data_IF_800284785801
#
_entry.id   IF_800284785801
#
_cell.length_a   1.000
_cell.length_b   1.000
_cell.length_c   1.000
_cell.angle_alpha   90.00
_cell.angle_beta   90.00
_cell.angle_gamma   90.00
#
_symmetry.space_group_name_H-M   'P 1'
#
loop_
_entity.id
_entity.type
_entity.pdbx_description
1 polymer ?
#
# COMPACT_ATOMS: atom_id res chain seq x y z
N UNK A 1 37.12 -43.83 -94.83
CA UNK A 1 35.96 -44.16 -94.92
C UNK A 1 35.22 -44.45 -93.99
N UNK A 2 34.50 -44.30 -93.91
CA UNK A 2 32.68 -44.10 -92.93
C UNK A 2 32.54 -45.46 -92.79
N UNK A 3 31.77 -46.17 -91.52
CA UNK A 3 30.55 -45.86 -90.98
C UNK A 3 29.88 -45.64 -89.59
N UNK A 4 29.09 -44.67 -89.14
CA UNK A 4 28.39 -45.16 -88.14
C UNK A 4 27.09 -45.80 -88.23
N UNK A 5 26.31 -46.38 -87.88
CA UNK A 5 25.76 -45.61 -86.31
C UNK A 5 25.37 -46.60 -85.20
N UNK A 6 24.58 -46.30 -84.31
CA UNK A 6 23.24 -46.31 -83.70
C UNK A 6 22.77 -46.71 -82.10
N UNK A 7 21.79 -45.52 -81.66
CA UNK A 7 21.14 -44.98 -80.88
C UNK A 7 20.49 -46.49 -79.97
N UNK A 8 20.45 -46.26 -78.06
CA UNK A 8 18.84 -46.34 -77.84
C UNK A 8 19.01 -46.37 -75.86
N UNK A 9 18.21 -45.80 -75.49
CA UNK A 9 17.84 -45.35 -74.00
C UNK A 9 17.24 -46.64 -74.00
N UNK A 10 16.80 -47.68 -72.80
CA UNK A 10 17.03 -46.49 -71.19
C UNK A 10 16.52 -47.79 -69.99
N UNK A 11 17.28 -47.80 -68.93
CA UNK A 11 15.81 -47.85 -67.86
C UNK A 11 16.48 -48.08 -66.22
N UNK A 12 16.02 -47.44 -65.79
CA UNK A 12 16.51 -47.20 -64.25
C UNK A 12 15.75 -48.05 -63.48
N UNK A 13 16.60 -49.10 -62.20
CA UNK A 13 15.89 -48.87 -60.99
C UNK A 13 17.14 -49.43 -60.13
N UNK A 14 16.79 -48.41 -58.57
CA UNK A 14 16.54 -48.61 -57.17
C UNK A 14 18.45 -49.20 -56.49
N UNK A 15 19.05 -48.30 -55.74
CA UNK A 15 19.65 -48.98 -54.54
C UNK A 15 18.73 -50.09 -53.75
N UNK A 16 19.89 -50.86 -53.20
CA UNK A 16 19.72 -51.12 -51.81
C UNK A 16 21.22 -51.62 -50.90
N UNK A 17 21.46 -50.53 -50.30
CA UNK A 17 22.28 -50.76 -48.93
C UNK A 17 21.23 -51.88 -48.07
N UNK A 18 22.26 -53.15 -47.36
CA UNK A 18 21.65 -54.01 -46.39
C UNK A 18 22.76 -53.84 -45.55
N UNK A 19 22.61 -53.04 -44.62
CA UNK A 19 23.90 -52.71 -43.23
C UNK A 19 22.74 -53.27 -42.27
N UNK A 20 22.91 -54.63 -42.09
CA UNK A 20 22.70 -55.25 -40.63
C UNK A 20 23.79 -56.08 -40.15
N UNK A 21 25.12 -56.08 -40.35
CA UNK A 21 25.83 -56.80 -39.44
C UNK A 21 26.75 -56.45 -38.67
N UNK A 22 26.85 -54.65 -39.00
CA UNK A 22 27.77 -54.14 -37.84
C UNK A 22 27.01 -53.78 -36.83
N UNK A 23 25.56 -52.99 -36.38
CA UNK A 23 25.12 -52.88 -35.60
C UNK A 23 25.05 -54.12 -34.45
N UNK A 24 24.95 -55.48 -34.99
CA UNK A 24 25.00 -56.90 -34.41
C UNK A 24 26.04 -56.97 -33.68
N UNK A 25 27.28 -56.91 -34.42
CA UNK A 25 28.55 -56.88 -33.44
C UNK A 25 29.33 -55.84 -32.57
N UNK A 26 28.35 -55.02 -32.87
CA UNK A 26 29.17 -53.62 -31.54
C UNK A 26 28.16 -54.13 -30.52
N UNK A 27 26.69 -54.16 -30.71
CA UNK A 27 26.48 -54.64 -29.01
C UNK A 27 26.48 -55.72 -28.83
N UNK A 28 26.94 -57.21 -29.65
CA UNK A 28 27.39 -58.22 -28.64
C UNK A 28 28.86 -57.22 -27.64
N UNK A 29 29.96 -57.03 -28.53
CA UNK A 29 31.00 -56.13 -27.96
C UNK A 29 30.76 -55.77 -26.56
N UNK A 30 29.68 -54.71 -26.57
CA UNK A 30 29.22 -53.95 -25.60
C UNK A 30 28.93 -54.71 -24.73
N UNK A 31 27.67 -55.61 -24.74
CA UNK A 31 27.24 -56.69 -23.54
C UNK A 31 28.60 -57.44 -23.11
N UNK A 32 29.21 -57.94 -23.84
CA UNK A 32 30.20 -58.67 -23.33
C UNK A 32 30.90 -58.10 -22.61
N UNK A 33 31.23 -56.68 -23.17
CA UNK A 33 31.84 -55.71 -21.78
C UNK A 33 31.25 -55.23 -20.54
N UNK A 34 29.90 -55.54 -20.41
CA UNK A 34 29.46 -54.94 -19.54
C UNK A 34 29.08 -56.29 -18.56
N UNK A 35 29.18 -57.53 -19.31
CA UNK A 35 28.98 -58.86 -18.22
C UNK A 35 30.80 -59.97 -18.44
N UNK A 36 31.71 -58.53 -18.73
CA UNK A 36 33.07 -59.29 -17.93
C UNK A 36 32.68 -58.64 -16.51
N UNK A 37 33.52 -60.07 -16.25
CA UNK A 37 33.96 -60.23 -14.66
C UNK A 37 34.42 -58.95 -14.30
N UNK A 38 33.92 -57.81 -13.62
CA UNK A 38 34.81 -56.72 -13.04
C UNK A 38 35.53 -57.67 -12.07
N UNK A 39 37.32 -57.30 -11.88
CA UNK A 39 38.09 -57.70 -10.76
C UNK A 39 37.95 -56.99 -10.08
N UNK A 40 36.55 -56.21 -9.18
CA UNK A 40 36.56 -55.36 -8.01
C UNK A 40 36.65 -56.27 -7.09
N UNK A 41 37.67 -55.97 -6.06
CA UNK A 41 37.67 -56.43 -5.03
C UNK A 41 36.84 -56.95 -4.09
N UNK A 42 36.37 -57.50 -3.29
CA UNK A 42 35.25 -57.23 -1.98
C UNK A 42 35.61 -56.10 -1.40
N UNK A 43 36.35 -55.53 -1.64
CA UNK A 43 36.87 -54.19 -0.50
C UNK A 43 36.29 -52.68 -1.58
N UNK A 44 36.94 -52.96 -2.55
CA UNK A 44 36.38 -51.91 -3.53
C UNK A 44 35.12 -51.86 -3.88
N UNK A 45 34.53 -52.49 -4.03
CA UNK A 45 32.87 -53.07 -3.42
C UNK A 45 31.88 -52.45 -2.69
N UNK A 46 32.70 -52.97 -1.96
CA UNK A 46 32.19 -52.01 -0.36
C UNK A 46 31.92 -50.55 -0.07
N UNK A 47 33.71 -50.13 -0.55
CA UNK A 47 33.95 -48.35 -1.11
C UNK A 47 32.94 -47.90 -1.97
N UNK A 48 32.79 -48.38 -3.06
CA UNK A 48 31.71 -47.81 -3.70
C UNK A 48 30.47 -47.50 -3.45
N UNK A 49 29.92 -48.81 -2.88
CA UNK A 49 28.58 -49.07 -2.03
C UNK A 49 28.56 -48.05 -1.12
N UNK A 50 29.39 -47.82 -0.16
CA UNK A 50 29.42 -46.58 0.71
C UNK A 50 29.31 -45.07 0.48
N UNK A 51 30.49 -45.03 -0.73
CA UNK A 51 30.35 -43.71 -1.32
C UNK A 51 28.89 -43.43 -1.68
N UNK A 52 28.17 -44.36 -2.93
CA UNK A 52 26.95 -44.44 -3.32
C UNK A 52 25.99 -43.75 -2.14
N UNK A 53 26.24 -44.78 -1.20
CA UNK A 53 25.23 -44.45 0.38
C UNK A 53 25.25 -42.91 0.71
N UNK A 54 26.46 -42.97 1.16
CA UNK A 54 26.73 -41.16 1.75
C UNK A 54 26.28 -40.44 0.29
N UNK A 55 26.23 -40.63 -0.55
CA UNK A 55 25.53 -39.45 -2.12
C UNK A 55 24.14 -39.38 -2.03
N UNK A 56 23.75 -40.40 -2.20
CA UNK A 56 22.39 -40.90 -1.47
C UNK A 56 21.97 -39.73 -0.47
N UNK A 57 22.38 -40.11 0.50
CA UNK A 57 21.72 -39.40 1.27
C UNK A 57 22.27 -37.87 1.80
N UNK A 58 23.06 -37.79 1.29
CA UNK A 58 23.71 -36.22 1.68
C UNK A 58 22.74 -35.48 0.16
N UNK A 59 21.99 -36.25 -1.13
CA UNK A 59 21.22 -35.38 -1.52
C UNK A 59 19.93 -35.79 -1.62
N UNK A 60 19.67 -36.97 -0.72
CA UNK A 60 18.36 -37.13 -0.09
C UNK A 60 17.35 -36.26 0.99
N UNK A 61 19.08 -35.87 2.01
CA UNK A 61 18.71 -35.01 3.10
C UNK A 61 18.93 -33.51 2.33
N UNK A 62 19.58 -32.94 1.20
CA UNK A 62 19.71 -31.61 0.96
C UNK A 62 18.33 -31.39 -0.17
N UNK A 63 17.21 -32.43 -0.62
CA UNK A 63 16.13 -32.58 -1.28
C UNK A 63 15.25 -32.40 -0.54
N UNK A 64 15.43 -33.33 0.68
CA UNK A 64 14.34 -32.86 2.01
C UNK A 64 14.18 -31.85 3.07
N UNK A 65 15.57 -30.95 2.84
CA UNK A 65 16.27 -29.95 3.20
C UNK A 65 16.00 -28.56 2.91
N UNK A 66 16.19 -28.59 1.32
CA UNK A 66 15.75 -27.65 0.22
C UNK A 66 14.34 -26.94 0.79
N UNK A 67 14.93 -26.00 1.83
CA UNK A 67 13.77 -25.09 2.38
C UNK A 67 13.07 -24.25 0.85
N UNK A 68 12.27 -24.89 0.19
CA UNK A 68 11.98 -23.54 -0.74
C UNK A 68 11.57 -22.78 -0.56
N UNK A 69 12.03 -21.06 0.02
CA UNK A 69 11.56 -20.16 0.13
C UNK A 69 10.44 -20.56 0.29
N UNK A 70 9.11 -20.05 0.63
CA UNK A 70 7.43 -20.22 0.54
C UNK A 70 7.25 -19.42 -0.88
N UNK A 71 7.01 -19.64 -2.09
CA UNK A 71 7.03 -19.26 -3.42
C UNK A 71 5.50 -18.27 -3.23
N UNK A 72 5.23 -16.84 -2.57
CA UNK A 72 4.40 -16.53 -2.67
C UNK A 72 2.71 -17.26 -3.08
N UNK A 73 1.99 -17.52 -2.01
CA UNK A 73 1.13 -18.29 -2.96
C UNK A 73 -0.08 -17.95 -3.50
N UNK A 74 0.23 -16.52 -2.98
CA UNK A 74 -1.27 -15.59 -4.37
C UNK A 74 -0.22 -13.87 -4.47
N UNK A 75 -0.67 -12.96 -4.79
CA UNK A 75 -0.36 -11.42 -4.88
C UNK A 75 -0.52 -11.08 -3.57
N UNK A 76 -1.80 -11.65 -2.62
CA UNK A 76 -2.13 -11.02 -1.05
C UNK A 76 -0.44 -11.28 -0.54
N UNK A 77 0.08 -12.11 -0.66
CA UNK A 77 1.02 -13.46 0.12
C UNK A 77 2.36 -12.43 0.19
N UNK A 78 2.70 -11.26 -0.90
CA UNK A 78 3.43 -10.47 -0.96
C UNK A 78 3.49 -9.52 -0.14
N UNK A 79 2.28 -8.84 0.80
CA UNK A 79 1.96 -8.27 1.81
C UNK A 79 3.02 -8.39 2.49
N UNK A 80 4.41 -7.99 3.50
CA UNK A 80 4.87 -7.92 4.15
C UNK A 80 4.40 -7.02 5.54
N UNK A 81 4.08 -7.15 6.60
CA UNK A 81 3.84 -6.35 7.61
C UNK A 81 5.03 -6.20 8.46
N UNK A 82 6.22 -5.48 8.27
CA UNK A 82 7.08 -5.02 9.06
C UNK A 82 6.68 -4.67 10.61
N UNK A 83 5.86 -3.36 10.44
CA UNK A 83 5.58 -2.39 11.64
C UNK A 83 4.32 -3.36 12.81
N UNK A 84 5.09 -3.97 13.30
CA UNK A 84 3.66 -4.75 14.42
C UNK A 84 4.25 -4.50 15.94
N UNK A 85 5.05 -2.94 16.44
CA UNK A 85 5.22 -1.98 17.23
C UNK A 85 3.87 -1.11 17.11
N UNK A 86 3.91 -0.50 15.98
CA UNK A 86 2.80 0.94 16.07
C UNK A 86 1.81 0.85 17.07
N UNK A 87 1.41 1.22 17.35
CA UNK A 87 -0.02 1.85 17.60
C UNK A 87 -1.05 2.78 18.19
N UNK A 88 0.38 4.27 17.62
CA UNK A 88 -0.17 5.48 18.44
C UNK A 88 -0.66 5.95 16.31
N UNK A 89 -1.91 6.38 16.01
CA UNK A 89 -2.39 7.46 14.89
C UNK A 89 -2.10 8.78 14.83
N UNK A 90 -1.20 8.78 14.41
CA UNK A 90 -1.16 10.45 14.16
C UNK A 90 -1.94 10.99 12.48
N UNK A 91 -2.83 11.31 12.63
CA UNK A 91 -3.68 12.02 11.41
C UNK A 91 -3.75 13.68 11.28
N UNK A 92 -3.09 13.87 10.20
CA UNK A 92 -3.08 15.26 9.34
C UNK A 92 -4.26 15.31 8.01
N UNK A 93 -6.05 15.78 8.33
CA UNK A 93 -6.28 15.50 7.41
C UNK A 93 -5.98 16.69 7.01
N UNK A 94 -5.59 16.72 5.12
CA UNK A 94 -4.93 17.25 4.27
C UNK A 94 -5.84 18.47 3.97
N UNK A 95 -5.95 19.70 3.61
CA UNK A 95 -6.94 20.45 2.78
C UNK A 95 -6.85 21.05 1.28
N UNK A 96 -5.51 21.19 0.46
CA UNK A 96 -4.62 21.14 -0.77
C UNK A 96 -4.06 20.11 -1.13
N UNK A 97 -3.71 20.30 -2.07
CA UNK A 97 -2.80 19.67 -3.09
C UNK A 97 -1.48 20.16 -3.75
N UNK A 98 -0.32 20.05 -2.69
CA UNK A 98 1.14 20.54 -3.41
C UNK A 98 1.20 20.01 -4.85
N UNK A 99 1.38 21.39 -5.95
CA UNK A 99 1.96 20.60 -7.42
C UNK A 99 3.41 19.97 -7.37
N UNK A 100 3.91 20.07 -6.70
CA UNK A 100 5.75 20.07 -6.59
C UNK A 100 6.48 21.40 -6.78
N UNK A 101 7.79 21.31 -6.45
CA UNK A 101 8.53 22.33 -6.57
C UNK A 101 9.48 22.13 -5.05
N UNK A 102 11.02 23.30 -5.42
CA UNK A 102 11.47 23.38 -4.23
C UNK A 102 10.54 23.11 -3.03
N UNK A 103 11.18 22.90 -1.55
CA UNK A 103 10.64 22.57 -0.59
C UNK A 103 10.53 24.02 0.03
N UNK A 104 11.82 25.06 -0.35
CA UNK A 104 11.14 26.09 -0.23
C UNK A 104 10.56 27.45 -0.92
N UNK A 105 10.16 26.60 -1.59
CA UNK A 105 8.98 27.71 -2.73
C UNK A 105 7.93 27.08 -1.70
N UNK A 106 7.32 26.82 -0.93
CA UNK A 106 6.22 25.86 0.01
C UNK A 106 4.89 27.37 0.12
N UNK A 107 5.39 28.47 -0.11
CA UNK A 107 4.48 29.35 0.21
C UNK A 107 4.14 29.97 -1.22
N UNK A 108 4.64 29.53 -2.07
CA UNK A 108 4.16 29.91 -3.61
C UNK A 108 2.56 29.53 -3.92
N UNK A 109 1.55 29.97 -4.15
CA UNK A 109 0.38 29.67 -4.19
C UNK A 109 0.23 29.09 -5.49
N UNK A 110 1.06 29.59 -6.79
CA UNK A 110 0.71 28.93 -8.12
C UNK A 110 1.89 27.29 -7.73
N UNK A 111 2.18 26.96 -6.53
CA UNK A 111 2.71 25.57 -6.62
C UNK A 111 1.47 24.92 -5.66
N UNK A 112 0.63 25.19 -5.27
CA UNK A 112 -0.60 24.78 -4.87
C UNK A 112 -1.87 25.07 -5.69
N UNK A 113 -2.69 23.72 -5.94
CA UNK A 113 -3.82 23.64 -5.71
C UNK A 113 -4.74 23.85 -4.88
N UNK A 114 -5.56 25.29 -5.05
CA UNK A 114 -6.10 26.47 -3.48
C UNK A 114 -7.80 26.40 -4.12
N UNK A 115 -8.69 25.89 -3.38
CA UNK A 115 -9.79 26.88 -3.02
C UNK A 115 -10.01 28.42 -3.14
N UNK A 116 -10.58 28.80 -4.16
CA UNK A 116 -11.13 30.41 -4.08
C UNK A 116 -10.86 30.78 -2.39
N UNK A 117 -11.23 30.40 -1.38
CA UNK A 117 -11.33 30.86 -0.36
C UNK A 117 -9.94 30.88 0.43
N UNK A 118 -9.27 30.05 -0.05
CA UNK A 118 -8.01 29.41 0.50
C UNK A 118 -6.82 30.63 -0.11
N UNK A 119 -6.96 31.66 -1.42
CA UNK A 119 -6.09 32.44 -1.49
C UNK A 119 -6.07 33.26 -0.98
N UNK A 120 -4.76 34.03 -0.76
CA UNK A 120 -4.34 35.21 0.00
C UNK A 120 -4.59 35.10 1.18
N UNK A 121 -3.90 33.84 1.54
CA UNK A 121 -4.37 33.41 3.44
C UNK A 121 -2.97 33.30 3.69
N UNK A 122 -3.18 33.00 5.25
CA UNK A 122 -1.93 32.48 5.80
C UNK A 122 -1.92 30.96 6.07
N UNK A 123 -2.92 30.51 5.10
CA UNK A 123 -3.18 28.89 4.96
C UNK A 123 -2.11 27.68 4.75
N UNK A 124 -1.38 28.46 3.37
CA UNK A 124 0.43 27.48 3.18
C UNK A 124 0.83 27.28 4.46
N UNK A 125 1.22 28.05 4.81
CA UNK A 125 2.21 28.43 6.64
C UNK A 125 1.61 27.41 7.41
N UNK A 126 -0.32 27.45 7.86
CA UNK A 126 -0.59 26.74 8.57
C UNK A 126 -0.58 25.00 7.72
N UNK A 127 -0.49 24.79 6.62
CA UNK A 127 -0.52 23.52 5.89
C UNK A 127 0.74 22.94 6.65
N UNK A 128 1.54 23.65 6.30
CA UNK A 128 2.76 22.95 6.45
C UNK A 128 3.27 23.12 8.10
N UNK A 129 2.61 24.06 8.99
CA UNK A 129 2.93 23.65 10.27
C UNK A 129 2.00 22.37 10.91
N UNK A 130 0.83 22.12 9.71
CA UNK A 130 0.15 20.60 10.29
C UNK A 130 1.13 19.76 10.02
N UNK A 131 2.22 19.81 9.11
CA UNK A 131 2.86 18.57 8.46
C UNK A 131 4.15 18.25 9.70
N UNK A 132 4.64 19.36 10.00
CA UNK A 132 6.41 19.89 10.94
C UNK A 132 5.57 19.52 12.17
N UNK A 133 4.19 19.96 13.00
CA UNK A 133 3.93 19.69 13.92
C UNK A 133 3.82 17.61 14.00
N UNK A 134 3.20 17.24 12.89
CA UNK A 134 3.11 15.54 12.81
C UNK A 134 4.14 14.81 12.92
N UNK A 135 5.22 15.48 12.01
CA UNK A 135 6.62 14.85 11.94
C UNK A 135 7.25 14.89 13.39
N UNK A 136 7.05 15.94 13.72
CA UNK A 136 7.66 16.49 15.30
C UNK A 136 7.32 15.50 16.43
N UNK A 137 5.90 15.11 16.50
CA UNK A 137 5.37 13.47 17.30
C UNK A 137 5.77 12.37 16.60
N UNK A 138 6.05 12.21 15.39
CA UNK A 138 6.66 11.05 15.54
C UNK A 138 7.89 10.69 15.80
N UNK A 139 8.67 11.66 15.55
CA UNK A 139 10.14 11.97 16.35
C UNK A 139 10.37 11.60 17.85
N UNK A 140 8.95 12.18 18.40
CA UNK A 140 8.88 12.23 20.13
C UNK A 140 8.21 10.34 20.09
N UNK A 141 7.82 10.10 19.74
CA UNK A 141 6.85 8.99 19.50
C UNK A 141 7.60 7.43 18.76
N UNK A 142 7.97 6.70 18.76
CA UNK A 142 8.82 5.46 17.89
C UNK A 142 7.44 5.03 17.64
N UNK A 143 6.63 4.65 18.50
CA UNK A 143 5.61 3.84 18.36
C UNK A 143 3.95 4.49 16.86
N UNK A 144 4.59 5.56 17.01
CA UNK A 144 3.08 6.47 15.96
C UNK A 144 3.43 6.21 14.68
N UNK A 145 2.28 6.47 13.93
CA UNK A 145 2.57 6.14 12.46
C UNK A 145 1.61 7.71 11.84
N UNK A 146 2.17 8.24 11.28
CA UNK A 146 1.47 9.61 10.58
C UNK A 146 1.03 9.44 9.16
N UNK A 147 -0.69 9.51 9.27
CA UNK A 147 -1.11 9.45 7.85
C UNK A 147 -1.45 10.59 7.40
N UNK A 148 -0.93 11.17 6.38
CA UNK A 148 -1.61 12.55 5.65
C UNK A 148 -3.03 12.39 4.90
N UNK A 149 -4.30 12.40 5.29
CA UNK A 149 -5.46 12.17 4.77
C UNK A 149 -6.15 13.09 4.07
N UNK A 150 -6.35 12.54 2.21
CA UNK A 150 -7.09 13.36 1.87
C UNK A 150 -7.18 12.71 0.35
N UNK A 151 -8.26 12.94 -0.54
CA UNK A 151 -8.15 12.15 -1.37
C UNK A 151 -8.07 13.17 -2.73
N UNK A 152 -8.99 12.78 -4.28
CA UNK A 152 -8.33 13.35 -5.52
C UNK A 152 -9.50 14.54 -5.33
N UNK A 153 -9.94 15.53 -4.55
CA UNK A 153 -10.98 16.15 -4.50
C UNK A 153 -11.32 17.01 -5.49
N UNK A 154 -10.68 17.64 -6.26
CA UNK A 154 -10.55 18.01 -7.10
C UNK A 154 -10.24 17.72 -8.60
N UNK A 155 -10.93 18.22 -9.81
CA UNK A 155 -10.72 17.94 -11.22
C UNK A 155 -9.48 17.95 -11.42
N UNK A 156 -8.96 18.86 -11.91
CA UNK A 156 -7.70 19.70 -11.93
C UNK A 156 -6.35 18.56 -11.27
N UNK A 157 -6.79 17.90 -10.07
CA UNK A 157 -5.56 17.45 -8.86
C UNK A 157 -5.28 16.56 -9.80
N UNK A 158 -4.27 16.12 -9.82
CA UNK A 158 -3.25 14.33 -10.70
C UNK A 158 -2.80 13.79 -9.24
N UNK A 159 -2.79 14.14 -8.30
CA UNK A 159 -2.38 13.15 -7.28
C UNK A 159 -3.33 14.20 -5.90
N UNK A 160 -3.11 12.89 -4.93
CA UNK A 160 -4.34 13.31 -3.67
C UNK A 160 -3.76 14.29 -2.96
N UNK A 161 -4.30 14.75 -2.12
CA UNK A 161 -4.14 15.69 -0.96
C UNK A 161 -3.06 14.81 0.06
N UNK A 162 -3.13 13.73 0.31
CA UNK A 162 -2.57 12.74 1.12
C UNK A 162 -0.91 12.59 0.46
N UNK A 163 -0.94 12.33 -0.71
CA UNK A 163 0.03 12.27 -1.69
C UNK A 163 1.01 13.45 -1.61
N UNK A 164 0.31 14.53 -2.24
CA UNK A 164 1.20 15.80 -1.96
C UNK A 164 2.02 16.31 -0.26
N UNK A 165 1.17 16.44 0.79
CA UNK A 165 1.65 16.25 1.65
C UNK A 165 2.70 15.81 2.30
N UNK A 166 2.47 13.98 2.28
CA UNK A 166 3.53 13.27 2.22
C UNK A 166 4.82 13.50 1.23
N UNK A 167 4.88 14.05 0.14
CA UNK A 167 6.14 14.60 -0.79
C UNK A 167 6.03 15.75 -0.18
N UNK A 168 5.82 16.48 -0.17
CA UNK A 168 6.50 17.87 0.93
C UNK A 168 6.83 17.48 1.85
N UNK A 169 6.63 16.40 2.66
CA UNK A 169 7.20 16.28 3.89
C UNK A 169 8.58 15.99 4.05
N UNK A 170 8.65 14.63 2.77
CA UNK A 170 9.90 14.03 2.40
C UNK A 170 10.83 14.84 1.83
N UNK A 171 10.36 15.60 0.94
CA UNK A 171 10.93 17.05 0.33
C UNK A 171 12.00 18.24 0.86
N UNK A 172 11.04 18.34 2.21
CA UNK A 172 11.69 19.39 3.15
C UNK A 172 12.47 18.65 4.46
N UNK A 173 12.59 17.09 4.32
CA UNK A 173 13.67 16.47 5.61
C UNK A 173 13.04 16.89 6.69
N UNK A 174 11.12 16.51 7.04
CA UNK A 174 10.95 17.14 8.51
C UNK A 174 11.37 15.70 9.12
N UNK A 175 11.01 14.88 8.80
CA UNK A 175 11.56 13.45 9.55
C UNK A 175 12.80 12.84 9.63
N UNK A 176 13.39 14.08 9.32
CA UNK A 176 15.08 13.65 9.43
C UNK A 176 15.88 12.62 8.81
N UNK A 177 15.26 11.91 7.85
CA UNK A 177 15.68 10.67 7.32
C UNK A 177 16.97 10.16 7.10
N UNK A 178 17.92 9.44 7.90
CA UNK A 178 18.83 9.17 7.33
C UNK A 178 18.82 7.50 6.83
N UNK A 179 20.21 7.34 5.95
CA UNK A 179 19.71 6.38 4.86
C UNK A 179 19.40 4.78 5.55
N UNK A 180 19.30 4.41 6.64
CA UNK A 180 18.87 3.34 7.12
C UNK A 180 17.11 3.36 8.32
N UNK A 181 16.92 4.41 7.69
CA UNK A 181 15.57 4.95 8.59
C UNK A 181 14.17 4.70 7.75
N UNK A 182 13.49 3.49 8.70
CA UNK A 182 12.13 3.09 7.78
C UNK A 182 11.69 4.32 8.25
N UNK A 183 11.23 5.24 7.62
CA UNK A 183 9.98 6.70 7.45
C UNK A 183 8.76 6.03 7.54
N UNK A 184 8.08 6.47 9.08
CA UNK A 184 6.88 6.12 10.09
C UNK A 184 5.78 7.05 9.59
N UNK A 185 5.22 7.11 8.18
CA UNK A 185 4.06 7.90 7.61
C UNK A 185 4.04 7.99 6.06
N UNK A 186 3.23 7.56 5.98
CA UNK A 186 2.07 7.30 4.78
C UNK A 186 0.85 8.29 4.22
N UNK A 187 0.23 7.98 3.27
CA UNK A 187 -0.87 8.48 2.69
C UNK A 187 -2.00 7.62 2.86
N UNK A 188 -3.54 8.68 2.60
CA UNK A 188 -4.74 8.01 2.93
C UNK A 188 -5.24 8.69 1.83
N UNK A 189 -5.31 8.35 0.95
CA UNK A 189 -5.61 8.95 -1.12
C UNK A 189 -7.04 8.84 -0.78
N UNK A 190 -8.20 8.90 -0.11
CA UNK A 190 -9.65 8.02 -0.75
C UNK A 190 -10.40 9.42 0.24
N UNK A 191 -10.30 9.79 1.27
CA UNK A 191 -10.94 10.61 1.84
C UNK A 191 -11.83 12.05 1.27
N UNK A 192 -12.96 12.23 1.11
CA UNK A 192 -13.41 13.04 0.69
C UNK A 192 -14.00 14.45 1.75
N UNK A 193 -14.17 14.20 3.05
CA UNK A 193 -14.72 14.73 3.72
C UNK A 193 -13.76 14.53 5.38
N UNK A 194 -14.13 15.54 6.33
CA UNK A 194 -13.68 15.58 7.64
C UNK A 194 -13.95 13.78 8.71
N UNK A 195 -15.32 13.38 7.96
CA UNK A 195 -15.26 12.21 9.09
C UNK A 195 -14.48 11.01 8.33
N UNK A 196 -14.90 11.18 6.94
CA UNK A 196 -13.77 9.90 6.36
C UNK A 196 -12.11 10.03 6.28
N UNK A 197 -11.60 11.27 6.66
CA UNK A 197 -10.41 11.19 6.80
C UNK A 197 -10.09 10.70 8.33
N UNK A 198 -11.23 10.97 9.19
CA UNK A 198 -10.37 10.05 10.44
C UNK A 198 -10.91 8.75 10.52
N UNK A 199 -12.02 8.11 9.97
CA UNK A 199 -12.67 6.70 9.81
C UNK A 199 -11.78 6.28 9.01
N UNK A 200 -11.05 6.54 7.14
CA UNK A 200 -9.97 6.04 7.02
C UNK A 200 -8.80 6.22 7.23
N UNK A 201 -8.35 6.97 8.33
CA UNK A 201 -7.32 7.06 8.80
C UNK A 201 -7.07 5.70 9.26
N UNK A 202 -8.23 5.60 10.22
CA UNK A 202 -8.08 3.97 10.95
C UNK A 202 -7.82 2.98 9.97
N UNK A 203 -8.34 2.75 9.10
CA UNK A 203 -8.82 1.78 8.52
C UNK A 203 -7.13 1.75 7.51
N UNK A 204 -6.21 2.46 7.18
CA UNK A 204 -5.14 2.72 6.55
C UNK A 204 -4.03 2.16 7.80
N UNK A 205 -4.26 2.33 8.83
CA UNK A 205 -3.77 2.03 10.06
C UNK A 205 -3.62 0.35 10.17
N UNK A 206 -4.47 0.38 9.74
CA UNK A 206 -5.14 -1.01 10.52
C UNK A 206 -4.36 -1.72 9.21
N UNK A 207 -4.54 -1.28 7.57
CA UNK A 207 -3.81 -1.89 6.64
C UNK A 207 -2.58 -1.95 6.63
N UNK A 208 -2.03 -0.63 6.63
CA UNK A 208 -0.45 -0.75 6.87
C UNK A 208 0.20 -1.57 7.90
N UNK A 209 -0.17 -1.80 9.31
CA UNK A 209 0.58 -2.26 10.35
C UNK A 209 -0.54 -3.68 10.64
N UNK A 210 -1.23 -3.94 10.39
CA UNK A 210 -1.92 -5.07 10.74
C UNK A 210 -2.82 -5.13 12.42
N UNK A 211 -3.26 -4.18 12.71
CA UNK A 211 -3.79 -3.76 14.18
C UNK A 211 -4.25 -2.43 13.73
N UNK A 212 -5.42 -2.44 14.52
CA UNK A 212 -6.40 -0.64 15.17
C UNK A 212 -5.67 -0.03 15.76
N UNK A 213 -5.09 1.00 15.69
CA UNK A 213 -4.52 2.37 17.11
C UNK A 213 -5.10 1.64 18.33
N UNK A 214 -4.06 2.35 19.32
CA UNK A 214 -4.90 2.01 20.45
C UNK A 214 -4.43 3.67 21.27
N UNK A 215 -4.38 4.60 20.46
CA UNK A 215 -4.39 5.84 20.36
C UNK A 215 -4.41 6.82 19.34
N UNK A 216 -5.15 7.96 19.21
CA UNK A 216 -5.09 8.97 17.96
C UNK A 216 -4.80 10.02 17.85
N UNK A 217 -3.86 10.82 17.32
CA UNK A 217 -3.93 12.50 17.95
C UNK A 217 -4.00 12.99 16.57
N UNK A 218 -5.01 13.93 16.11
CA UNK A 218 -5.08 14.49 15.00
C UNK A 218 -4.68 16.39 15.11
N UNK A 219 -4.11 16.31 14.00
CA UNK A 219 -2.61 17.57 13.69
C UNK A 219 -3.81 18.70 12.70
N UNK A 220 -4.53 19.29 12.57
CA UNK A 220 -5.19 20.18 11.83
C UNK A 220 -5.65 21.41 12.14
N UNK A 221 -6.53 22.25 11.84
CA UNK A 221 -7.29 23.32 12.10
C UNK A 221 -7.55 23.63 13.43
N UNK A 222 -7.26 24.45 14.00
CA UNK A 222 -8.32 24.79 15.63
C UNK A 222 -9.92 24.99 15.60
N UNK A 223 -10.09 25.63 14.70
CA UNK A 223 -11.73 25.90 14.53
C UNK A 223 -12.24 24.49 14.16
N UNK A 224 -11.85 23.23 13.48
CA UNK A 224 -12.25 22.01 13.20
C UNK A 224 -11.91 21.23 14.18
N UNK A 225 -11.51 21.43 15.68
CA UNK A 225 -11.42 20.71 17.02
C UNK A 225 -12.60 19.90 17.22
N UNK A 226 -13.56 20.94 17.51
CA UNK A 226 -15.11 20.78 17.97
C UNK A 226 -15.78 19.39 17.12
N UNK A 227 -15.31 19.69 15.85
CA UNK A 227 -15.80 18.96 15.02
C UNK A 227 -15.79 17.68 15.46
N UNK A 228 -14.40 17.19 14.97
CA UNK A 228 -13.37 16.07 15.69
C UNK A 228 -13.51 15.65 16.68
N UNK A 229 -13.98 16.26 18.00
CA UNK A 229 -13.87 15.76 19.34
C UNK A 229 -15.17 15.60 19.72
N UNK A 230 -16.45 16.27 19.16
CA UNK A 230 -17.54 16.04 19.75
C UNK A 230 -17.79 15.02 18.60
N UNK A 231 -17.86 15.41 17.41
CA UNK A 231 -18.56 14.59 16.43
C UNK A 231 -17.92 13.46 16.18
N UNK A 232 -17.01 13.49 15.29
CA UNK A 232 -16.06 12.22 14.33
C UNK A 232 -16.22 11.46 15.55
N UNK A 233 -14.92 11.42 16.48
CA UNK A 233 -14.89 10.61 17.69
C UNK A 233 -15.79 10.06 18.22
N UNK A 234 -16.70 10.47 18.61
CA UNK A 234 -18.34 10.26 19.01
C UNK A 234 -19.06 9.09 18.12
N UNK A 235 -19.16 9.57 17.10
CA UNK A 235 -19.79 8.72 15.84
C UNK A 235 -19.24 7.36 15.58
N UNK A 236 -17.91 7.41 16.34
CA UNK A 236 -17.26 6.07 15.83
C UNK A 236 -16.57 5.33 17.39
N UNK A 237 -17.20 6.06 18.71
CA UNK A 237 -17.51 5.90 19.70
C UNK A 237 -16.43 5.58 20.33
N UNK A 238 -15.37 6.49 19.68
CA UNK A 238 -13.73 6.46 20.27
C UNK A 238 -13.52 6.68 21.71
N UNK A 239 -12.75 5.98 22.94
CA UNK A 239 -12.78 6.67 24.09
C UNK A 239 -12.12 7.97 24.15
N UNK A 240 -12.38 8.64 24.79
CA UNK A 240 -12.17 10.02 24.99
C UNK A 240 -10.69 10.12 25.46
N UNK A 241 -10.33 9.14 26.35
CA UNK A 241 -8.92 9.37 26.96
C UNK A 241 -8.26 8.61 26.24
N UNK A 242 -8.17 8.37 25.01
CA UNK A 242 -7.70 7.50 23.74
C UNK A 242 -7.77 8.69 22.75
N UNK A 243 -7.95 9.61 22.17
CA UNK A 243 -8.19 10.66 21.06
C UNK A 243 -7.55 12.27 22.00
N UNK A 244 -6.84 12.48 20.85
CA UNK A 244 -5.78 13.82 20.76
C UNK A 244 -6.21 14.75 19.79
N UNK A 245 -6.43 16.15 20.22
CA UNK A 245 -6.40 16.88 18.81
C UNK A 245 -5.18 18.33 19.48
N UNK A 246 -4.37 18.69 18.11
CA UNK A 246 -3.87 19.56 17.99
C UNK A 246 -4.25 20.57 16.82
N UNK A 247 -4.87 21.87 17.15
CA UNK A 247 -4.83 22.67 16.46
C UNK A 247 -3.64 24.07 16.27
N UNK A 248 -3.90 23.74 15.03
CA UNK A 248 -2.85 24.87 14.08
C UNK A 248 -3.94 25.87 13.23
N UNK A 249 -3.95 27.36 13.31
CA UNK A 249 -5.12 28.16 12.58
C UNK A 249 -3.39 28.88 12.02
N UNK A 250 -3.98 29.63 10.94
CA UNK A 250 -3.52 30.61 9.97
C UNK A 250 -2.87 31.69 11.20
N UNK A 251 -1.81 32.70 10.42
CA UNK A 251 -1.40 33.71 11.15
C UNK A 251 -2.42 34.71 10.66
N UNK A 252 -3.74 34.84 10.31
CA UNK A 252 -4.63 35.70 10.10
C UNK A 252 -5.12 36.80 11.52
N UNK A 253 -5.17 37.70 10.78
CA UNK A 253 -6.23 38.49 11.63
C UNK A 253 -7.13 38.37 12.60
N UNK A 254 -7.88 38.94 13.98
CA UNK A 254 -8.55 38.65 14.26
C UNK A 254 -9.92 38.41 13.58
N UNK A 255 -10.16 39.44 12.71
CA UNK A 255 -11.61 39.08 12.27
C UNK A 255 -11.14 37.57 10.98
N UNK A 256 -10.45 37.79 10.40
CA UNK A 256 -10.56 36.71 9.42
C UNK A 256 -10.59 35.16 10.55
N UNK A 257 -9.83 35.23 11.16
CA UNK A 257 -9.94 33.91 12.24
C UNK A 257 -11.42 33.24 12.92
N UNK A 258 -12.61 34.85 12.85
CA UNK A 258 -13.50 34.75 13.69
C UNK A 258 -14.42 34.37 12.32
N UNK A 259 -14.09 35.07 11.52
CA UNK A 259 -14.84 34.33 10.10
C UNK A 259 -15.16 33.31 9.48
N UNK A 260 -13.45 32.38 9.86
CA UNK A 260 -13.44 31.22 9.42
C UNK A 260 -13.78 30.65 10.67
N UNK A 261 -14.28 30.64 11.59
CA UNK A 261 -14.37 30.11 12.91
C UNK A 261 -16.13 30.22 12.65
N UNK A 262 -16.41 31.20 12.48
CA UNK A 262 -18.33 30.91 11.86
C UNK A 262 -18.36 30.25 10.72
N UNK A 263 -17.34 29.91 9.67
CA UNK A 263 -17.41 29.61 8.46
C UNK A 263 -17.36 27.87 8.71
N UNK A 264 -16.82 27.50 9.63
CA UNK A 264 -16.56 26.09 10.34
C UNK A 264 -17.79 25.84 10.94
N UNK A 265 -18.31 26.60 11.60
CA UNK A 265 -19.30 26.13 12.47
C UNK A 265 -20.72 26.03 11.51
N UNK A 266 -20.92 26.90 10.35
CA UNK A 266 -22.05 26.95 9.84
C UNK A 266 -21.81 25.76 8.56
N UNK A 267 -20.80 25.59 8.26
CA UNK A 267 -21.08 24.70 6.97
C UNK A 267 -19.65 23.23 7.73
N UNK A 268 -19.15 23.43 8.55
CA UNK A 268 -18.97 22.08 9.40
C UNK A 268 -19.76 21.38 10.11
N UNK A 269 -19.49 22.33 11.62
CA UNK A 269 -20.33 21.54 12.48
C UNK A 269 -21.38 21.24 12.41
N UNK A 270 -22.37 22.17 12.23
CA UNK A 270 -24.10 22.64 12.40
C UNK A 270 -24.53 21.20 11.64
N UNK A 271 -23.71 20.74 9.84
CA UNK A 271 -24.07 19.88 9.46
C UNK A 271 -24.40 18.45 9.99
N UNK A 272 -22.87 18.18 10.60
CA UNK A 272 -22.60 16.96 11.10
C UNK A 272 -23.31 16.79 12.87
N UNK A 273 -23.73 17.54 13.19
CA UNK A 273 -24.57 17.51 14.45
C UNK A 273 -25.93 16.98 13.98
N UNK A 274 -25.95 17.18 12.97
CA UNK A 274 -27.79 16.69 12.26
C UNK A 274 -27.53 15.25 11.37
N UNK A 275 -25.94 15.38 10.68
CA UNK A 275 -25.62 13.69 10.05
C UNK A 275 -24.66 13.72 10.27
N UNK A 276 -24.01 12.75 11.50
CA UNK A 276 -23.31 11.97 12.21
C UNK A 276 -22.55 11.44 11.20
N UNK A 277 -22.80 10.84 10.46
CA UNK A 277 -21.65 10.26 9.40
C UNK A 277 -21.76 10.99 8.01
N UNK A 278 -22.56 11.61 7.88
CA UNK A 278 -22.19 12.47 6.63
C UNK A 278 -22.81 12.07 5.40
N UNK A 279 -24.37 11.29 5.06
CA UNK A 279 -24.53 10.22 4.77
C UNK A 279 -26.13 10.95 3.96
N UNK A 280 -26.36 12.04 4.58
CA UNK A 280 -27.70 12.81 4.08
C UNK A 280 -27.74 14.06 3.73
N UNK A 281 -28.42 14.23 2.99
CA UNK A 281 -28.54 15.94 2.35
C UNK A 281 -27.50 16.41 2.02
N UNK A 282 -27.41 17.41 2.77
CA UNK A 282 -25.71 18.94 2.30
C UNK A 282 -24.70 17.74 1.94
N UNK A 283 -24.07 16.80 3.03
CA UNK A 283 -22.83 15.73 3.26
C UNK A 283 -22.76 14.80 2.25
N UNK A 284 -23.52 14.21 1.93
CA UNK A 284 -23.77 13.32 0.32
C UNK A 284 -23.44 13.93 -0.75
N UNK A 285 -24.31 15.11 -0.58
CA UNK A 285 -24.13 16.31 -2.31
C UNK A 285 -22.46 16.23 -2.22
N UNK A 286 -21.89 16.74 -0.75
CA UNK A 286 -20.79 17.45 -1.05
C UNK A 286 -19.70 16.43 -1.06
N UNK A 287 -20.02 15.19 -1.03
CA UNK A 287 -19.16 13.94 -1.28
C UNK A 287 -18.92 13.75 -2.59
N UNK A 288 -20.30 13.08 -2.85
CA UNK A 288 -20.42 13.36 -4.69
C UNK A 288 -19.87 14.57 -5.64
N UNK A 289 -19.66 15.60 -5.21
CA UNK A 289 -18.98 16.60 -6.13
C UNK A 289 -17.19 16.51 -5.75
N UNK A 290 -16.86 16.08 -4.65
CA UNK A 290 -15.34 15.93 -4.23
C UNK A 290 -15.11 14.84 -4.87
N UNK A 291 -15.61 13.80 -5.67
CA UNK A 291 -15.24 12.51 -6.34
C UNK A 291 -15.13 12.77 -7.53
N UNK A 292 -14.52 13.29 -8.34
CA UNK A 292 -14.36 13.66 -10.13
C UNK A 292 -13.68 12.59 -10.41
N UNK A 293 -12.61 12.57 -9.83
CA UNK A 293 -11.98 11.10 -10.39
C UNK A 293 -12.41 9.45 -10.33
N UNK A 294 -13.76 8.95 -9.70
CA UNK A 294 -14.53 7.80 -9.62
C UNK A 294 -13.88 7.30 -8.50
N UNK A 295 -13.02 7.35 -7.88
CA UNK A 295 -11.71 6.72 -7.13
C UNK A 295 -13.13 5.84 -5.90
N UNK A 296 -12.24 4.63 -5.60
CA UNK A 296 -13.25 3.91 -4.17
C UNK A 296 -11.95 3.32 -3.94
N UNK A 297 -12.51 2.82 -2.63
CA UNK A 297 -11.11 2.51 -1.59
C UNK A 297 -10.61 0.85 -1.55
N UNK A 298 -9.99 -0.04 -1.21
CA UNK A 298 -9.92 -1.04 -0.62
C UNK A 298 -10.24 -1.35 1.12
N UNK A 299 -10.67 -0.77 1.50
CA UNK A 299 -10.74 -0.86 2.88
C UNK A 299 -12.18 -2.33 3.32
N UNK A 300 -13.09 -2.43 2.49
CA UNK A 300 -14.29 -3.57 2.74
C UNK A 300 -13.21 -4.91 2.80
N UNK A 301 -12.03 -4.81 2.42
CA UNK A 301 -11.28 -5.84 1.67
C UNK A 301 -10.30 -5.99 2.82
N UNK A 302 -9.13 -4.90 2.96
CA UNK A 302 -8.23 -4.80 4.06
C UNK A 302 -8.79 -4.70 5.79
N UNK A 303 -9.93 -3.89 5.89
CA UNK A 303 -10.38 -3.79 7.47
C UNK A 303 -11.76 -3.98 7.25
N UNK A 304 -12.23 -5.41 6.84
CA UNK A 304 -13.67 -6.40 6.83
C UNK A 304 -14.40 -6.19 8.56
N UNK A 305 -13.62 -5.60 9.38
CA UNK A 305 -14.50 -5.47 10.82
C UNK A 305 -14.98 -4.46 11.02
N UNK A 306 -14.55 -3.28 9.70
CA UNK A 306 -15.10 -1.63 9.57
C UNK A 306 -16.23 -1.90 8.65
N UNK A 307 -16.79 -3.07 7.56
CA UNK A 307 -17.61 -3.19 6.61
C UNK A 307 -18.60 -2.48 7.07
N UNK A 308 -19.29 -3.02 8.14
CA UNK A 308 -20.69 -2.27 8.80
C UNK A 308 -20.56 -0.72 9.00
N UNK A 309 -19.52 -0.62 9.65
CA UNK A 309 -19.25 0.83 10.11
C UNK A 309 -19.12 2.04 8.61
N UNK A 310 -18.49 1.25 7.51
CA UNK A 310 -17.97 1.68 6.39
C UNK A 310 -19.61 2.44 5.48
N UNK A 311 -20.91 1.32 5.76
CA UNK A 311 -21.88 1.38 5.14
C UNK A 311 -23.32 1.64 5.73
N UNK A 312 -22.95 2.83 7.50
CA UNK A 312 -23.57 2.84 8.42
C UNK A 312 -24.39 3.97 7.64
N UNK A 313 -25.62 4.30 7.60
CA UNK A 313 -26.16 5.57 7.59
C UNK A 313 -27.60 5.27 7.86
N UNK A 314 -27.68 5.84 8.96
CA UNK A 314 -29.53 5.31 10.36
C UNK A 314 -30.26 6.12 9.77
N UNK A 315 -31.57 5.79 9.70
CA UNK A 315 -32.40 6.82 9.26
C UNK A 315 -32.88 8.19 10.49
N UNK A 316 -32.51 7.58 11.67
CA UNK A 316 -32.43 8.65 12.68
C UNK A 316 -30.97 9.00 12.57
N UNK A 317 -30.66 10.25 12.52
CA UNK A 317 -29.97 10.54 11.92
C UNK A 317 -28.56 10.94 12.81
N UNK A 318 -28.81 11.26 14.28
CA UNK A 318 -28.02 11.54 15.10
C UNK A 318 -27.61 9.77 16.06
N UNK A 319 -28.24 8.99 15.19
CA UNK A 319 -28.30 7.32 15.96
C UNK A 319 -26.80 7.10 15.68
N UNK A 320 -26.22 6.82 17.02
CA UNK A 320 -24.96 5.92 17.25
C UNK A 320 -24.48 5.03 16.18
N UNK A 321 -23.69 4.16 15.61
CA UNK A 321 -23.30 2.93 15.56
C UNK A 321 -23.50 2.18 17.02
N UNK A 322 -24.29 1.00 16.86
CA UNK A 322 -24.31 0.28 18.18
C UNK A 322 -24.28 -1.02 18.00
N UNK A 323 -23.47 -1.30 17.06
CA UNK A 323 -22.76 -2.80 17.09
C UNK A 323 -21.15 -2.63 17.36
N UNK A 324 -20.63 -3.78 17.62
CA UNK A 324 -18.89 -4.06 18.25
C UNK A 324 -18.22 -3.48 17.02
N UNK A 325 -17.21 -2.62 17.89
CA UNK A 325 -15.85 -2.02 17.21
C UNK A 325 -14.71 -2.59 17.33
N UNK A 326 -13.55 -2.82 16.71
CA UNK A 326 -12.29 -2.94 17.07
C UNK A 326 -11.66 -2.67 18.20
N UNK A 327 -11.92 -1.02 19.02
CA UNK A 327 -11.64 -0.56 19.34
C UNK A 327 -12.85 -0.25 21.03
N UNK A 328 -13.79 -1.22 20.60
CA UNK A 328 -14.28 -1.13 21.92
C UNK A 328 -14.76 -2.54 22.71
#
# INVERSE_FOLDING_TARGET
MLPAPVVLLPKRRHFRRNSNTEGAFRRRKLQDLLLSRARITNLAFFLLAFAFSISIFINLKHLLTSQSSPLPQSILSTISRENTHLDHLIVVPCHAVWLGGASEDRNLERLWLLEPYQQGSGRLKAFFQHILKAAQLALEDTRSLVIFSGGQTRPAATITEGESYLQLALQADVFHISFSSVIRATSENYALDSFQNLLFSIARFHEYTGRYPQKITVVGYEMKRRRFTELHREAIRWPTDRFFYIGIDPDDGPEERANAMDGELQNGFIPYTKDLYGCHTQLVFKRLLRNPHLRFHSYYTSSPELRELLDWCPEDMDALFHQKLPWS
#
